data_IF_348989380959
#
_entry.id   IF_348989380959
#
_cell.length_a   1.000
_cell.length_b   1.000
_cell.length_c   1.000
_cell.angle_alpha   90.00
_cell.angle_beta   90.00
_cell.angle_gamma   90.00
#
_symmetry.space_group_name_H-M   'P 1'
#
loop_
_entity.id
_entity.type
_entity.pdbx_description
1 polymer ?
#
# COMPACT_ATOMS: atom_id res chain seq x y z
N UNK A 1 -12.12 14.34 -18.96
CA UNK A 1 -10.79 13.98 -17.66
C UNK A 1 -12.29 14.27 -15.95
N UNK A 2 -12.01 12.49 -15.57
CA UNK A 2 -12.50 13.09 -14.44
C UNK A 2 -11.57 13.58 -13.47
N UNK A 3 -11.97 14.92 -13.23
CA UNK A 3 -11.39 16.03 -11.96
C UNK A 3 -11.80 15.52 -10.71
N UNK A 4 -11.32 14.45 -10.40
CA UNK A 4 -11.52 13.90 -8.92
C UNK A 4 -11.73 15.25 -7.87
N UNK A 5 -12.40 15.78 -7.37
CA UNK A 5 -12.82 16.98 -6.54
C UNK A 5 -12.17 16.94 -5.37
N UNK A 6 -10.94 17.34 -4.96
CA UNK A 6 -10.47 17.23 -3.54
C UNK A 6 -11.46 17.54 -2.43
N UNK A 7 -11.91 17.15 -1.79
CA UNK A 7 -12.69 17.46 -0.41
C UNK A 7 -11.78 18.35 0.79
N UNK A 8 -11.65 19.78 1.23
CA UNK A 8 -11.18 20.24 2.48
C UNK A 8 -11.57 19.38 3.80
N UNK A 9 -10.52 18.64 4.40
CA UNK A 9 -10.94 17.79 5.27
C UNK A 9 -9.65 18.48 6.62
N UNK A 10 -10.68 18.68 8.00
CA UNK A 10 -9.69 19.17 9.05
C UNK A 10 -8.81 17.62 9.49
N UNK A 11 -7.51 18.28 10.11
CA UNK A 11 -6.47 17.51 10.32
C UNK A 11 -5.99 18.21 11.54
N UNK A 12 -6.07 17.47 12.54
CA UNK A 12 -5.10 17.63 13.53
C UNK A 12 -3.62 17.43 13.53
N UNK A 13 -2.27 18.01 13.50
CA UNK A 13 -0.83 17.79 13.46
C UNK A 13 -0.39 18.56 14.13
N UNK A 14 0.72 17.99 14.47
CA UNK A 14 1.77 18.66 15.40
C UNK A 14 2.40 20.08 14.60
N UNK A 15 2.14 20.81 16.04
CA UNK A 15 2.31 22.40 15.67
C UNK A 15 3.42 22.65 15.24
N UNK A 16 4.71 22.24 15.65
CA UNK A 16 6.00 22.21 15.79
C UNK A 16 6.67 21.81 13.84
N UNK A 17 5.80 20.70 13.92
CA UNK A 17 5.88 19.85 12.08
C UNK A 17 5.59 21.07 11.28
N UNK A 18 4.08 21.60 11.25
CA UNK A 18 3.52 22.46 10.34
C UNK A 18 4.37 23.51 10.18
N UNK A 19 5.17 24.28 11.37
CA UNK A 19 5.93 25.38 11.28
C UNK A 19 7.03 25.15 10.71
N UNK A 20 7.83 23.99 10.64
CA UNK A 20 9.23 23.62 9.94
C UNK A 20 8.52 23.60 9.12
N UNK A 21 7.75 22.57 8.67
CA UNK A 21 6.66 22.64 6.73
C UNK A 21 6.92 23.32 6.42
N UNK A 22 6.17 24.38 6.95
CA UNK A 22 6.28 26.16 6.59
C UNK A 22 7.72 26.97 5.75
N UNK A 23 8.54 26.82 6.76
CA UNK A 23 9.66 27.58 6.80
C UNK A 23 10.22 26.61 5.42
N UNK A 24 10.22 25.82 5.33
CA UNK A 24 11.10 24.72 4.37
C UNK A 24 9.91 24.77 3.25
N UNK A 25 8.75 25.26 2.89
CA UNK A 25 7.66 25.79 1.70
C UNK A 25 7.22 23.83 1.19
N UNK A 26 7.24 23.25 2.13
CA UNK A 26 6.46 21.86 1.66
C UNK A 26 5.21 22.33 1.49
N UNK A 27 4.55 21.42 0.09
CA UNK A 27 3.43 21.33 0.16
C UNK A 27 2.44 20.46 0.57
N UNK A 28 2.05 20.93 2.11
CA UNK A 28 0.99 19.90 3.15
C UNK A 28 0.49 19.08 2.56
N UNK A 29 -0.87 19.84 1.89
CA UNK A 29 -1.60 19.61 0.59
C UNK A 29 -1.31 17.75 0.04
N UNK A 30 -0.29 18.28 -0.65
CA UNK A 30 0.64 17.16 -1.50
C UNK A 30 0.89 16.22 -0.42
N UNK A 31 2.17 16.72 0.45
CA UNK A 31 2.44 15.54 1.60
C UNK A 31 1.19 14.71 2.30
N UNK A 32 0.39 15.44 2.80
CA UNK A 32 -0.77 14.61 3.47
C UNK A 32 -1.38 14.11 2.42
N UNK A 33 -1.94 14.10 0.95
CA UNK A 33 -2.09 13.18 0.44
C UNK A 33 -1.54 11.81 -0.10
N UNK A 34 0.08 11.88 0.02
CA UNK A 34 0.92 10.85 -0.21
C UNK A 34 1.00 9.93 0.63
N UNK A 35 1.28 10.21 2.40
CA UNK A 35 0.91 9.69 3.11
C UNK A 35 -0.46 9.14 3.58
N UNK A 36 -1.45 9.28 3.29
CA UNK A 36 -2.51 8.87 3.08
C UNK A 36 -2.80 7.91 2.08
N UNK A 37 -2.66 8.45 1.06
CA UNK A 37 -2.13 6.71 -0.34
C UNK A 37 -0.96 5.62 0.35
N UNK A 38 -0.13 5.91 0.62
CA UNK A 38 0.74 5.29 1.69
C UNK A 38 -0.04 4.37 2.39
N UNK A 39 -0.18 4.80 3.38
CA UNK A 39 -1.58 4.15 4.41
C UNK A 39 -2.50 3.28 4.06
N UNK A 40 -2.87 3.65 3.29
CA UNK A 40 -4.28 3.27 2.73
C UNK A 40 -3.82 1.49 1.82
N UNK A 41 -2.59 1.79 0.98
CA UNK A 41 -1.95 0.90 0.71
C UNK A 41 -1.61 -0.21 1.20
N UNK A 42 -0.67 -0.14 2.25
CA UNK A 42 -0.41 -0.94 3.49
C UNK A 42 -1.42 -1.60 4.07
N UNK A 43 -2.47 -0.94 4.64
CA UNK A 43 -3.84 -1.55 4.72
C UNK A 43 -4.02 -2.47 4.00
N UNK A 44 -4.29 -1.72 3.08
CA UNK A 44 -4.45 -3.16 1.81
C UNK A 44 -3.97 -4.29 1.89
N UNK A 45 -2.79 -4.21 1.14
CA UNK A 45 -1.49 -5.17 1.48
C UNK A 45 -1.96 -5.96 2.17
N UNK A 46 -1.93 -5.64 4.04
CA UNK A 46 -2.19 -6.09 5.06
C UNK A 46 -3.84 -7.09 4.88
N UNK A 47 -4.54 -6.56 4.60
CA UNK A 47 -5.69 -7.21 4.50
C UNK A 47 -5.62 -7.97 3.28
N UNK A 48 -5.41 -7.83 2.14
CA UNK A 48 -5.47 -8.99 1.14
C UNK A 48 -4.64 -10.28 1.57
N UNK A 49 -3.42 -9.98 2.65
CA UNK A 49 -2.60 -10.76 2.84
C UNK A 49 -3.08 -11.85 4.18
N UNK A 50 -3.95 -11.39 4.62
CA UNK A 50 -4.77 -11.99 5.74
C UNK A 50 -6.02 -12.58 5.01
N UNK A 51 -6.81 -12.02 3.68
CA UNK A 51 -7.48 -13.16 3.11
C UNK A 51 -7.19 -14.22 2.34
N UNK A 52 -5.94 -13.57 1.81
CA UNK A 52 -5.03 -14.69 0.69
C UNK A 52 -4.11 -16.04 1.55
N UNK A 53 -4.05 -15.51 2.73
CA UNK A 53 -3.41 -16.55 3.51
C UNK A 53 -3.76 -18.00 3.51
N UNK A 54 -4.78 -18.60 3.16
CA UNK A 54 -5.94 -19.88 3.12
C UNK A 54 -5.06 -20.10 1.45
N UNK A 55 -5.62 -19.29 0.46
CA UNK A 55 -5.06 -19.73 -0.83
C UNK A 55 -4.08 -19.54 -1.28
N UNK A 56 -2.97 -19.21 -0.38
CA UNK A 56 -1.27 -19.09 -0.84
C UNK A 56 -1.33 -20.41 -0.12
N UNK A 57 -1.79 -20.81 1.36
CA UNK A 57 -1.38 -21.39 2.07
C UNK A 57 -1.43 -23.20 1.39
N UNK A 58 -3.07 -23.26 0.66
CA UNK A 58 -2.91 -24.48 -0.25
C UNK A 58 -2.48 -24.40 -1.33
N UNK A 59 -2.11 -23.48 -1.97
CA UNK A 59 -1.26 -23.81 -3.33
C UNK A 59 0.34 -23.55 -2.98
N UNK A 60 0.67 -23.42 -1.90
CA UNK A 60 2.34 -23.88 -1.35
C UNK A 60 2.36 -25.08 -0.86
N UNK A 61 1.37 -25.89 -0.22
CA UNK A 61 0.94 -27.33 0.06
C UNK A 61 0.99 -28.10 -1.22
N UNK A 62 0.31 -27.78 -2.39
CA UNK A 62 0.30 -28.24 -3.65
C UNK A 62 1.73 -28.34 -3.98
N UNK A 63 2.75 -27.59 -4.30
CA UNK A 63 3.86 -27.26 -4.99
C UNK A 63 4.67 -28.18 -4.26
N UNK A 64 4.88 -28.33 -2.47
CA UNK A 64 5.34 -29.09 -2.15
C UNK A 64 5.08 -30.68 -2.34
N UNK A 65 3.57 -30.88 -2.59
CA UNK A 65 3.37 -32.25 -2.76
C UNK A 65 4.06 -32.75 -3.87
N UNK A 66 3.65 -31.71 -5.08
CA UNK A 66 3.59 -32.40 -6.40
C UNK A 66 4.57 -31.74 -7.44
N UNK A 67 5.57 -30.89 -6.41
CA UNK A 67 6.27 -30.16 -6.98
C UNK A 67 6.21 -29.00 -8.20
N UNK A 68 6.86 -28.29 -8.77
CA UNK A 68 6.70 -27.06 -9.37
C UNK A 68 5.94 -27.66 -11.07
N UNK A 69 4.54 -27.38 -11.22
CA UNK A 69 3.89 -27.94 -12.33
C UNK A 69 4.53 -28.14 -14.14
N UNK A 70 5.45 -26.52 -13.34
CA UNK A 70 5.81 -26.35 -14.60
C UNK A 70 7.42 -26.39 -14.59
N UNK A 71 7.85 -26.73 -13.92
CA UNK A 71 9.51 -26.92 -13.39
C UNK A 71 10.42 -27.61 -15.16
N UNK A 72 9.27 -28.79 -15.48
CA UNK A 72 9.84 -29.68 -16.85
C UNK A 72 10.26 -28.89 -18.19
N UNK A 73 9.19 -27.69 -17.79
CA UNK A 73 9.69 -26.73 -19.39
C UNK A 73 10.49 -25.54 -18.93
N UNK A 74 11.10 -25.00 -17.69
CA UNK A 74 12.14 -24.20 -18.06
C UNK A 74 13.76 -24.27 -18.54
N UNK A 75 13.11 -23.10 -19.93
CA UNK A 75 14.82 -22.73 -20.21
C UNK A 75 15.74 -22.00 -19.51
N UNK A 76 16.72 -22.23 -19.70
CA UNK A 76 17.88 -21.74 -18.65
C UNK A 76 18.63 -20.73 -19.84
#
# INVERSE_FOLDING_TARGET
MNVQTRKPTNLSLDPALLAEARKLKVNLSRAAEEGVRAAVAAAKAEQWQAENAEALQSSNSYVEKHGLPLERFRQF
#
